data_IF_021310104114
#
_entry.id   IF_021310104114
#
_cell.length_a   1.000
_cell.length_b   1.000
_cell.length_c   1.000
_cell.angle_alpha   90.00
_cell.angle_beta   90.00
_cell.angle_gamma   90.00
#
_symmetry.space_group_name_H-M   'P 1'
#
loop_
_entity.id
_entity.type
_entity.pdbx_description
1 polymer ?
#
# COMPACT_ATOMS: atom_id res chain seq x y z
N UNK A 1 17.73 -51.52 40.85
CA UNK A 1 17.43 -50.09 40.27
C UNK A 1 18.05 -49.35 39.37
N UNK A 2 17.04 -50.63 37.70
CA UNK A 2 17.40 -49.79 36.80
C UNK A 2 16.08 -48.95 35.93
N UNK A 3 17.18 -48.18 35.43
CA UNK A 3 16.46 -47.47 34.14
C UNK A 3 15.60 -46.21 34.29
N UNK A 4 15.92 -45.27 34.06
CA UNK A 4 14.92 -43.98 33.81
C UNK A 4 15.59 -42.85 33.64
N UNK A 5 16.48 -42.75 33.42
CA UNK A 5 17.25 -41.24 32.77
C UNK A 5 18.02 -40.92 31.34
N UNK A 6 18.22 -41.72 30.65
CA UNK A 6 18.35 -41.60 28.90
C UNK A 6 17.10 -40.84 28.32
N UNK A 7 15.83 -40.85 28.58
CA UNK A 7 14.27 -40.90 27.94
C UNK A 7 14.23 -39.29 27.59
N UNK A 8 15.01 -38.23 28.20
CA UNK A 8 14.52 -37.13 28.86
C UNK A 8 15.48 -35.56 27.92
N UNK A 9 16.73 -36.64 27.38
CA UNK A 9 17.41 -35.63 26.64
C UNK A 9 16.85 -35.61 24.99
N UNK A 10 16.41 -36.82 24.54
CA UNK A 10 16.47 -36.59 23.08
C UNK A 10 15.00 -35.53 22.43
N UNK A 11 13.82 -35.13 23.36
CA UNK A 11 12.85 -34.31 23.52
C UNK A 11 13.13 -33.03 23.18
N UNK A 12 14.31 -32.21 23.73
CA UNK A 12 14.88 -30.77 23.14
C UNK A 12 15.25 -30.33 21.81
N UNK A 13 15.42 -31.69 20.47
CA UNK A 13 16.20 -31.29 19.24
C UNK A 13 15.22 -30.78 18.53
N UNK A 14 14.04 -31.59 18.74
CA UNK A 14 13.07 -31.12 17.47
C UNK A 14 12.53 -29.84 17.24
N UNK A 15 12.47 -28.95 18.59
CA UNK A 15 11.70 -27.49 18.55
C UNK A 15 12.77 -26.70 17.57
N UNK A 16 13.47 -26.42 16.83
CA UNK A 16 14.32 -25.72 15.94
C UNK A 16 13.76 -25.98 13.98
N UNK A 17 12.61 -27.02 14.31
CA UNK A 17 12.43 -27.49 12.72
C UNK A 17 11.07 -26.43 12.34
N UNK A 18 11.01 -24.97 12.81
CA UNK A 18 9.98 -24.30 12.38
C UNK A 18 10.18 -24.15 11.23
N UNK A 19 10.04 -24.32 9.33
CA UNK A 19 10.08 -23.98 8.32
C UNK A 19 9.03 -22.97 8.71
N UNK A 20 9.96 -21.80 8.23
CA UNK A 20 9.18 -20.55 8.10
C UNK A 20 8.76 -20.30 7.04
N UNK A 21 7.26 -20.62 7.45
CA UNK A 21 5.88 -20.13 6.30
C UNK A 21 6.05 -18.76 5.71
N UNK A 22 6.15 -18.77 3.94
CA UNK A 22 6.22 -17.51 3.92
C UNK A 22 5.29 -16.81 4.36
N UNK A 23 6.20 -15.67 5.25
CA UNK A 23 5.07 -14.53 6.07
C UNK A 23 4.29 -13.88 5.15
N UNK A 24 3.07 -14.49 5.42
CA UNK A 24 2.21 -13.42 4.87
C UNK A 24 1.99 -12.04 4.74
N UNK A 25 2.42 -10.74 3.79
CA UNK A 25 3.40 -9.97 3.74
C UNK A 25 1.61 -8.85 3.41
N UNK A 26 1.01 -8.30 3.91
CA UNK A 26 0.36 -7.24 3.56
C UNK A 26 0.83 -5.50 3.35
N UNK A 27 0.05 -4.88 2.34
CA UNK A 27 0.44 -3.98 2.04
C UNK A 27 -0.47 -2.80 2.20
N UNK A 28 -0.49 -1.83 2.84
CA UNK A 28 -1.74 -0.83 2.95
C UNK A 28 -1.52 0.10 2.39
N UNK A 29 -2.21 0.70 0.78
CA UNK A 29 -1.90 1.46 0.45
C UNK A 29 -3.13 2.59 0.37
N UNK A 30 -2.47 3.72 0.87
CA UNK A 30 -3.27 5.47 0.83
C UNK A 30 -3.12 5.59 -0.64
N UNK A 31 -3.92 6.10 -1.46
CA UNK A 31 -4.14 6.12 -2.68
C UNK A 31 -5.38 7.04 -3.07
N UNK A 32 -5.46 8.17 -3.88
CA UNK A 32 -6.35 9.23 -4.58
C UNK A 32 -7.50 8.90 -4.68
N UNK A 33 -8.61 8.82 -4.82
CA UNK A 33 -9.95 8.06 -4.79
C UNK A 33 -9.36 7.82 -6.97
N UNK A 34 -9.23 8.99 -7.30
CA UNK A 34 -9.14 9.38 -8.94
C UNK A 34 -8.36 7.71 -9.45
N UNK A 35 -7.52 6.85 -8.67
CA UNK A 35 -6.84 6.02 -8.68
C UNK A 35 -7.35 4.78 -8.26
N UNK A 36 -8.95 4.16 -8.03
CA UNK A 36 -9.59 3.14 -7.37
C UNK A 36 -9.63 2.26 -8.67
N UNK A 37 -9.52 2.75 -9.84
CA UNK A 37 -10.01 1.77 -11.17
C UNK A 37 -8.56 1.16 -11.23
N UNK A 38 -7.39 1.79 -11.52
CA UNK A 38 -6.17 1.22 -11.71
C UNK A 38 -5.59 0.76 -10.58
N UNK A 39 -5.25 1.06 -9.54
CA UNK A 39 -4.48 0.30 -8.89
C UNK A 39 -5.00 -1.04 -8.15
N UNK A 40 -5.91 -1.51 -8.53
CA UNK A 40 -6.29 -2.75 -7.90
C UNK A 40 -5.70 -3.83 -9.43
N UNK A 41 -5.66 -3.36 -9.95
CA UNK A 41 -5.24 -3.81 -11.79
C UNK A 41 -3.50 -3.66 -11.28
N UNK A 42 -3.18 -2.97 -10.90
CA UNK A 42 -1.58 -2.67 -10.64
C UNK A 42 -0.87 -3.70 -8.91
N UNK A 43 -2.08 -3.78 -8.46
CA UNK A 43 -1.39 -4.84 -7.27
C UNK A 43 -1.99 -6.21 -7.51
N UNK A 44 -2.99 -6.48 -8.91
CA UNK A 44 -2.58 -7.88 -9.10
C UNK A 44 -1.93 -8.20 -9.98
N UNK A 45 -1.28 -7.42 -10.96
CA UNK A 45 0.06 -7.36 -11.44
C UNK A 45 1.11 -7.47 -10.27
N UNK A 46 1.41 -6.78 -9.86
CA UNK A 46 2.54 -6.83 -8.39
C UNK A 46 2.73 -7.97 -8.01
N UNK A 47 1.16 -8.65 -7.60
CA UNK A 47 1.40 -9.96 -6.40
C UNK A 47 1.59 -11.05 -7.54
N UNK A 48 1.20 -10.93 -8.46
CA UNK A 48 2.05 -12.31 -9.24
C UNK A 48 3.15 -12.67 -9.72
N UNK A 49 4.11 -11.37 -9.15
CA UNK A 49 5.57 -11.48 -9.38
C UNK A 49 5.91 -11.56 -7.60
N UNK A 50 5.07 -11.08 -6.51
CA UNK A 50 5.48 -11.57 -5.40
C UNK A 50 4.68 -12.11 -4.61
N UNK A 51 4.81 -13.81 -4.74
CA UNK A 51 3.91 -14.37 -4.26
C UNK A 51 4.31 -14.58 -2.72
N UNK A 52 2.62 -14.64 -2.14
CA UNK A 52 2.75 -14.62 -0.52
C UNK A 52 2.58 -13.15 0.29
N UNK A 53 2.65 -11.61 -0.65
CA UNK A 53 2.15 -10.98 -0.71
C UNK A 53 0.55 -10.50 -0.55
N UNK A 54 -0.28 -9.42 -0.08
CA UNK A 54 -1.42 -9.02 -0.16
C UNK A 54 -1.16 -7.60 -0.41
N UNK A 55 -1.90 -6.59 -0.95
CA UNK A 55 -2.43 -5.57 -1.52
C UNK A 55 -3.65 -5.08 -0.80
N UNK A 56 -3.60 -4.29 0.42
CA UNK A 56 -5.08 -3.34 0.54
C UNK A 56 -5.26 -2.06 0.29
N UNK A 57 -6.13 -1.48 0.38
CA UNK A 57 -6.03 0.02 -0.49
C UNK A 57 -6.94 0.73 0.67
N UNK A 58 -6.84 2.06 0.99
CA UNK A 58 -7.79 2.88 1.61
C UNK A 58 -8.15 4.13 0.00
N UNK A 59 -9.12 4.63 -0.18
CA UNK A 59 -9.24 5.32 -1.35
C UNK A 59 -10.05 6.16 -0.70
N UNK A 60 -9.34 7.50 -0.60
CA UNK A 60 -9.69 8.62 -0.33
C UNK A 60 -9.54 10.18 -1.18
N UNK A 61 -10.09 11.47 -0.66
CA UNK A 61 -9.09 12.71 -1.52
C UNK A 61 -7.72 12.64 -0.66
N UNK A 62 -6.52 12.89 -1.17
CA UNK A 62 -5.66 13.47 -1.30
C UNK A 62 -5.43 14.04 0.07
N UNK A 63 -5.86 15.25 0.31
CA UNK A 63 -5.98 15.73 1.61
C UNK A 63 -6.38 15.21 3.23
N UNK A 64 -7.44 14.19 2.83
CA UNK A 64 -8.10 13.41 4.16
C UNK A 64 -7.04 11.79 3.91
N UNK A 65 -6.54 11.58 2.98
CA UNK A 65 -4.91 10.79 3.21
C UNK A 65 -4.40 11.21 3.77
N UNK A 66 -3.62 12.25 3.96
CA UNK A 66 -2.55 12.72 4.11
C UNK A 66 -2.48 13.31 5.64
N UNK A 67 -4.57 13.77 6.02
CA UNK A 67 -4.58 14.00 7.42
C UNK A 67 -4.50 12.63 8.56
N UNK A 68 -4.70 11.72 7.50
CA UNK A 68 -5.38 10.39 7.84
C UNK A 68 -3.39 10.11 8.91
N UNK A 69 -2.61 10.03 7.95
CA UNK A 69 -1.11 9.60 8.22
C UNK A 69 -0.54 10.88 9.43
N UNK A 70 -0.80 11.91 8.93
CA UNK A 70 -0.74 12.90 9.98
C UNK A 70 -1.56 12.62 11.64
N UNK A 71 -2.60 12.14 11.63
CA UNK A 71 -3.11 10.86 13.00
C UNK A 71 -2.81 9.82 13.39
N UNK A 72 -1.26 9.35 12.49
CA UNK A 72 -0.85 8.24 13.03
C UNK A 72 -1.82 7.09 12.23
N UNK A 73 -1.74 6.86 11.34
CA UNK A 73 -2.61 6.23 10.39
C UNK A 73 -1.12 5.44 9.65
N UNK A 74 -0.78 4.14 9.65
CA UNK A 74 -0.14 3.90 8.61
C UNK A 74 -0.53 3.11 7.37
N UNK A 75 0.07 3.80 6.59
CA UNK A 75 0.16 3.10 5.07
C UNK A 75 1.82 2.84 4.41
N UNK A 76 2.13 1.85 3.69
CA UNK A 76 3.40 1.36 3.18
C UNK A 76 3.46 2.30 1.55
N UNK A 77 2.72 2.77 1.09
CA UNK A 77 2.37 3.28 0.35
C UNK A 77 1.61 4.81 0.04
N UNK A 78 1.96 5.98 0.37
CA UNK A 78 0.76 7.09 -0.30
C UNK A 78 0.93 7.67 -1.65
N UNK A 79 0.03 7.54 -2.28
CA UNK A 79 -0.53 7.84 -3.86
C UNK A 79 -1.44 8.98 -3.80
N UNK A 80 -0.68 10.28 -3.53
CA UNK A 80 -1.59 11.68 -3.66
C UNK A 80 -1.58 11.44 -5.68
N UNK A 81 -2.92 12.19 -5.72
CA UNK A 81 -3.02 13.23 -6.89
C UNK A 81 -3.12 14.86 -6.81
N UNK A 82 -2.74 14.78 -6.08
CA UNK A 82 -2.60 17.18 -5.65
C UNK A 82 -0.80 16.92 -4.77
N UNK A 83 -0.26 17.71 -5.41
CA UNK A 83 1.12 18.36 -5.19
C UNK A 83 1.84 18.89 -4.18
N UNK A 84 -0.01 19.55 -3.63
CA UNK A 84 0.32 20.81 -2.50
C UNK A 84 0.29 19.76 -1.10
N UNK A 85 -0.56 18.59 -1.44
CA UNK A 85 -0.81 17.70 -0.41
C UNK A 85 0.15 16.49 -0.20
N UNK A 86 1.17 16.27 -1.41
CA UNK A 86 2.36 15.60 -1.60
C UNK A 86 3.66 16.44 -0.95
N UNK A 87 3.74 17.53 -0.77
CA UNK A 87 4.58 18.42 -0.41
C UNK A 87 4.56 18.56 0.87
N UNK A 88 3.30 18.41 1.38
CA UNK A 88 2.99 19.14 3.01
C UNK A 88 3.07 18.02 3.71
N UNK A 89 2.86 16.77 3.01
CA UNK A 89 3.34 15.43 3.77
C UNK A 89 4.96 15.09 4.28
N UNK A 90 5.50 15.56 2.79
CA UNK A 90 7.03 15.86 3.01
C UNK A 90 7.54 16.57 4.10
N UNK A 91 7.19 18.04 4.25
CA UNK A 91 7.28 18.87 5.18
C UNK A 91 7.45 18.34 6.34
N UNK A 92 5.66 17.72 6.62
CA UNK A 92 5.67 17.30 8.03
C UNK A 92 5.84 15.96 8.26
N UNK A 93 7.37 15.63 7.75
CA UNK A 93 8.10 14.23 8.31
C UNK A 93 7.36 12.90 7.79
N UNK A 94 6.45 12.93 7.07
CA UNK A 94 5.62 11.58 6.83
C UNK A 94 5.64 10.73 5.78
N UNK A 95 6.69 11.15 5.40
CA UNK A 95 7.14 10.57 3.91
C UNK A 95 8.71 9.41 4.19
N UNK A 96 8.87 8.42 4.17
CA UNK A 96 10.23 7.81 4.36
C UNK A 96 11.59 8.13 3.11
N UNK A 97 10.66 9.13 2.46
CA UNK A 97 11.74 9.48 1.08
C UNK A 97 11.12 10.33 0.46
N UNK A 98 11.95 10.94 -0.59
CA UNK A 98 11.20 11.85 -1.52
C UNK A 98 10.14 11.30 -2.47
N UNK A 99 9.13 11.86 -2.56
CA UNK A 99 8.03 12.10 -3.94
C UNK A 99 8.41 11.59 -4.95
N UNK A 100 8.22 10.50 -5.94
CA UNK A 100 7.99 10.73 -7.18
C UNK A 100 7.06 11.06 -7.81
N UNK A 101 7.15 11.94 -8.65
CA UNK A 101 5.55 11.68 -9.90
C UNK A 101 5.61 10.48 -11.00
N UNK A 102 4.22 9.56 -10.98
CA UNK A 102 4.44 9.01 -11.74
C UNK A 102 3.05 8.90 -12.77
N UNK A 103 2.27 9.82 -12.27
CA UNK A 103 1.50 10.13 -13.12
C UNK A 103 0.79 11.96 -13.30
N UNK A 104 0.35 12.44 -14.56
CA UNK A 104 0.08 13.59 -14.83
C UNK A 104 -1.68 13.65 -15.51
N UNK A 105 -2.56 14.54 -15.03
CA UNK A 105 -3.75 14.55 -15.29
C UNK A 105 -3.76 15.40 -16.16
N UNK A 106 -5.23 15.69 -16.98
CA UNK A 106 -5.30 17.25 -18.10
C UNK A 106 -6.95 17.31 -17.65
N UNK A 107 -7.44 18.60 -17.61
CA UNK A 107 -8.54 18.98 -17.17
C UNK A 107 -9.40 19.00 -19.07
N UNK A 108 -10.18 18.42 -18.88
CA UNK A 108 -10.79 18.28 -20.56
C UNK A 108 -12.45 18.70 -19.93
N UNK A 109 -12.93 19.43 -21.00
CA UNK A 109 -14.27 19.73 -20.95
C UNK A 109 -14.99 19.09 -22.21
N UNK A 110 -15.65 17.63 -21.70
CA UNK A 110 -16.21 16.71 -22.65
C UNK A 110 -17.96 17.18 -22.87
N UNK A 111 -18.25 17.97 -24.63
CA UNK A 111 -19.59 17.59 -24.73
C UNK A 111 -20.24 16.90 -25.70
N UNK A 112 -21.45 16.79 -25.74
CA UNK A 112 -22.09 15.60 -26.60
C UNK A 112 -21.98 15.71 -28.15
N UNK A 113 -21.67 14.86 -28.85
CA UNK A 113 -21.31 15.12 -30.31
C UNK A 113 -22.83 15.71 -30.96
N UNK A 114 -22.29 17.02 -31.62
CA UNK A 114 -23.45 17.90 -31.84
C UNK A 114 -23.66 19.24 -31.48
N UNK A 115 -22.76 19.32 -30.31
CA UNK A 115 -23.44 20.33 -29.22
C UNK A 115 -22.42 21.23 -29.36
N UNK A 116 -22.13 22.70 -29.72
CA UNK A 116 -21.10 23.39 -29.45
C UNK A 116 -20.72 24.05 -27.80
N UNK A 117 -19.54 23.87 -27.74
CA UNK A 117 -18.68 24.35 -26.46
C UNK A 117 -19.23 25.83 -27.06
N UNK A 118 -20.42 26.87 -26.20
CA UNK A 118 -20.54 28.00 -26.03
C UNK A 118 -19.14 28.50 -25.29
N UNK A 119 -18.38 29.63 -25.54
CA UNK A 119 -17.62 30.30 -24.63
C UNK A 119 -18.16 30.74 -23.80
N UNK A 120 -17.49 30.75 -22.51
CA UNK A 120 -18.22 31.28 -21.21
C UNK A 120 -17.78 32.83 -20.85
#
# INVERSE_FOLDING_TARGET
MRGLSAAALLLWLLACGGAAEPANRELMVFAAASLSNLFPQVATAFQQQHPGVSVKFNFAGSQRLRTQLEHGARADVFASADQDQMELAMESGLLSGEPVPFASNRMVVIVPQGDRLEDP
#
